data_IF_751364374254
#
_entry.id   IF_751364374254
#
_cell.length_a   1.000
_cell.length_b   1.000
_cell.length_c   1.000
_cell.angle_alpha   90.00
_cell.angle_beta   90.00
_cell.angle_gamma   90.00
#
_symmetry.space_group_name_H-M   'P 1'
#
loop_
_entity.id
_entity.type
_entity.pdbx_description
1 polymer ?
#
# COMPACT_ATOMS: atom_id res chain seq x y z
N UNK A 1 17.89 2.86 14.16
CA UNK A 1 16.65 2.19 13.16
C UNK A 1 15.44 2.86 12.13
N UNK A 2 15.54 3.85 12.26
CA UNK A 2 14.31 4.83 10.99
C UNK A 2 15.20 4.38 9.60
N UNK A 3 16.13 4.23 9.04
CA UNK A 3 16.65 4.03 7.92
C UNK A 3 16.51 2.04 7.63
N UNK A 4 16.93 1.28 8.36
CA UNK A 4 16.14 0.06 8.67
C UNK A 4 15.08 0.11 8.29
N UNK A 5 13.94 0.56 8.97
CA UNK A 5 12.61 0.49 8.18
C UNK A 5 12.17 0.84 7.07
N UNK A 6 12.73 2.23 7.04
CA UNK A 6 12.60 2.64 5.77
C UNK A 6 12.61 1.89 4.55
N UNK A 7 14.09 0.71 4.45
CA UNK A 7 14.63 0.01 3.52
C UNK A 7 13.52 -1.68 3.70
N UNK A 8 12.68 -1.75 4.80
CA UNK A 8 11.79 -2.66 5.04
C UNK A 8 10.52 -2.17 4.31
N UNK A 9 10.25 -0.67 4.14
CA UNK A 9 9.29 -0.11 3.54
C UNK A 9 9.33 0.35 2.28
N UNK A 10 10.70 -0.05 1.73
CA UNK A 10 10.73 0.36 -0.02
C UNK A 10 10.52 -1.31 -0.44
N UNK A 11 10.67 -1.76 0.54
CA UNK A 11 10.63 -3.96 -0.29
C UNK A 11 9.27 -4.25 -0.04
N UNK A 12 8.08 -3.80 0.87
CA UNK A 12 7.23 -4.16 1.34
C UNK A 12 6.62 -3.54 2.12
N UNK A 13 5.15 -2.79 1.99
CA UNK A 13 4.37 -1.86 2.34
C UNK A 13 3.87 -1.93 3.06
N UNK A 14 4.10 -0.90 4.41
CA UNK A 14 3.73 -1.51 5.82
C UNK A 14 4.62 -1.80 6.57
N UNK A 15 5.97 -2.40 6.52
CA UNK A 15 6.53 -3.54 6.96
C UNK A 15 7.57 -2.49 8.08
N UNK A 16 7.62 -0.79 7.52
CA UNK A 16 9.03 -0.60 8.48
C UNK A 16 8.04 -0.09 9.42
N UNK A 17 6.23 0.10 9.64
CA UNK A 17 5.86 0.79 10.42
C UNK A 17 5.73 -0.94 11.53
N UNK A 18 5.19 -1.85 11.24
CA UNK A 18 5.52 -2.87 12.08
C UNK A 18 6.48 -3.32 12.97
N UNK A 19 8.20 -3.37 11.86
CA UNK A 19 9.46 -2.85 12.80
C UNK A 19 9.86 -1.85 13.81
N UNK A 20 8.91 -0.47 13.40
CA UNK A 20 8.84 0.38 14.77
C UNK A 20 8.06 -0.16 15.79
N UNK A 21 7.21 -1.12 15.60
CA UNK A 21 5.74 -1.24 16.73
C UNK A 21 4.82 -0.45 16.71
N UNK A 22 4.63 0.42 15.17
CA UNK A 22 2.95 0.49 15.24
C UNK A 22 2.33 -0.32 13.79
N UNK A 23 2.00 -1.62 14.79
CA UNK A 23 1.92 -2.67 14.26
C UNK A 23 0.52 -2.64 13.82
N UNK A 24 -0.73 -1.97 14.42
CA UNK A 24 -2.02 -1.86 13.66
C UNK A 24 -1.38 -0.96 12.42
N UNK A 25 -0.83 0.28 12.64
CA UNK A 25 -1.40 0.77 10.77
C UNK A 25 0.23 0.11 9.88
N UNK A 26 0.72 -0.56 10.20
CA UNK A 26 1.60 -1.46 9.29
C UNK A 26 0.89 -2.24 8.71
N UNK A 27 0.10 -3.32 9.47
CA UNK A 27 -0.92 -3.96 9.14
C UNK A 27 -2.26 -3.80 7.89
N UNK A 28 -2.93 -2.11 8.60
CA UNK A 28 -3.21 -1.80 7.64
C UNK A 28 -2.59 -1.31 6.09
N UNK A 29 -1.47 -1.01 6.03
CA UNK A 29 -1.02 -0.57 5.02
C UNK A 29 -0.84 -1.11 3.71
N UNK A 30 -0.79 -2.63 4.75
CA UNK A 30 -0.46 -3.97 4.23
C UNK A 30 -1.50 -4.53 3.44
N UNK A 31 -2.71 -4.68 4.41
CA UNK A 31 -4.22 -5.15 4.05
C UNK A 31 -4.60 -4.31 2.59
N UNK A 32 -4.59 -2.89 2.95
CA UNK A 32 -4.89 -1.56 1.89
C UNK A 32 -4.35 -1.98 0.35
N UNK A 33 -2.78 -2.49 0.19
CA UNK A 33 -2.23 -1.97 -0.24
C UNK A 33 -1.85 -3.44 -1.04
N UNK A 34 -1.92 -4.88 -0.69
CA UNK A 34 -1.62 -6.49 -1.21
C UNK A 34 -3.17 -6.83 -1.36
N UNK A 35 -4.11 -6.24 -0.44
CA UNK A 35 -5.46 -7.16 -1.17
C UNK A 35 -6.99 -6.16 -1.18
N UNK A 36 -6.69 -4.80 -0.55
CA UNK A 36 -8.10 -4.53 -0.64
C UNK A 36 -8.04 -3.80 -2.32
N UNK A 37 -6.61 -3.01 -2.47
CA UNK A 37 -6.26 -1.97 -4.17
C UNK A 37 -6.65 -3.77 -5.17
N UNK A 38 -6.03 -4.81 -5.08
CA UNK A 38 -6.13 -5.74 -6.08
C UNK A 38 -7.58 -6.51 -5.62
N UNK A 39 -8.09 -6.57 -4.75
CA UNK A 39 -9.49 -6.89 -5.02
C UNK A 39 -10.49 -5.92 -5.44
N UNK A 40 -10.39 -4.57 -5.12
CA UNK A 40 -11.24 -3.47 -6.01
C UNK A 40 -11.04 -3.81 -7.76
N UNK A 41 -9.57 -4.39 -8.01
CA UNK A 41 -9.51 -4.33 -9.49
C UNK A 41 -9.84 -4.98 -9.79
N UNK A 42 -10.20 -6.76 -9.72
CA UNK A 42 -10.93 -8.07 -9.61
C UNK A 42 -12.27 -7.66 -9.72
N UNK A 43 -12.77 -6.82 -8.79
CA UNK A 43 -14.18 -6.73 -8.47
C UNK A 43 -14.87 -6.07 -9.92
N UNK A 44 -13.93 -5.06 -9.84
CA UNK A 44 -14.36 -4.12 -11.03
C UNK A 44 -14.73 -5.05 -12.72
N UNK A 45 -13.41 -5.44 -12.69
CA UNK A 45 -12.99 -6.65 -13.49
C UNK A 45 -14.78 -7.35 -14.29
N UNK A 46 -15.25 -7.64 -13.07
CA UNK A 46 -16.31 -9.00 -12.86
C UNK A 46 -17.54 -7.61 -13.02
N UNK A 47 -17.78 -6.76 -12.90
CA UNK A 47 -18.65 -6.04 -13.39
C UNK A 47 -18.49 -5.25 -14.51
N UNK A 48 -17.82 -4.67 -14.82
CA UNK A 48 -17.83 -3.78 -16.28
C UNK A 48 -16.31 -3.16 -16.43
N UNK A 49 -16.23 -3.75 -18.28
CA UNK A 49 -14.81 -3.57 -19.29
C UNK A 49 -14.33 -2.13 -18.42
N UNK A 50 -15.46 -0.89 -19.15
CA UNK A 50 -15.00 0.24 -18.34
C UNK A 50 -14.11 0.87 -17.71
N UNK A 51 -15.24 0.10 -16.25
CA UNK A 51 -14.93 0.61 -15.33
C UNK A 51 -13.98 -0.05 -14.72
N UNK A 52 -13.43 -1.17 -15.29
CA UNK A 52 -12.08 -1.89 -14.52
C UNK A 52 -11.12 -0.88 -14.85
N UNK A 53 -11.03 0.01 -16.17
CA UNK A 53 -9.93 0.72 -16.81
C UNK A 53 -9.72 2.09 -15.85
N UNK A 54 -10.81 2.32 -15.42
CA UNK A 54 -10.82 3.51 -14.24
C UNK A 54 -10.20 3.15 -13.23
N UNK A 55 -10.60 2.01 -12.60
CA UNK A 55 -10.29 1.50 -10.99
C UNK A 55 -8.62 1.17 -11.05
N UNK A 56 -8.03 0.67 -12.40
CA UNK A 56 -7.12 -0.03 -12.22
C UNK A 56 -6.22 1.39 -12.50
N UNK A 57 -6.37 2.49 -13.50
CA UNK A 57 -5.35 3.74 -13.31
C UNK A 57 -6.09 4.16 -12.20
N UNK A 58 -6.96 4.70 -11.60
CA UNK A 58 -6.66 5.04 -9.73
C UNK A 58 -6.05 3.85 -8.68
N UNK A 59 -6.10 2.58 -8.43
CA UNK A 59 -5.31 2.07 -8.15
C UNK A 59 -4.09 1.85 -8.03
N UNK A 60 -3.42 1.74 -9.26
CA UNK A 60 -1.90 2.01 -9.20
C UNK A 60 -1.59 3.54 -9.09
N UNK A 61 -1.97 4.70 -9.07
CA UNK A 61 -1.85 6.29 -9.00
C UNK A 61 -2.00 6.02 -7.07
N UNK A 62 -3.06 5.14 -6.50
CA UNK A 62 -3.53 5.31 -5.03
C UNK A 62 -2.18 4.14 -4.18
N UNK A 63 -1.77 3.04 -5.35
CA UNK A 63 -0.52 1.99 -5.23
C UNK A 63 0.73 3.22 -4.47
N UNK A 64 1.22 4.03 -5.60
CA UNK A 64 2.32 4.76 -5.72
C UNK A 64 2.18 5.81 -4.26
N UNK A 65 1.00 6.49 -4.47
CA UNK A 65 0.95 7.24 -3.10
C UNK A 65 1.28 6.79 -1.72
N UNK A 66 0.54 5.45 -1.50
CA UNK A 66 0.58 4.34 -0.30
C UNK A 66 1.84 4.02 0.02
N UNK A 67 2.44 3.54 -1.10
CA UNK A 67 3.91 3.15 -1.03
C UNK A 67 4.87 4.37 -1.07
N UNK A 68 4.97 5.46 -1.03
CA UNK A 68 5.49 6.83 -1.01
C UNK A 68 5.53 7.49 0.55
N UNK A 69 4.01 7.07 1.19
CA UNK A 69 3.58 7.62 2.71
C UNK A 69 4.41 6.27 3.17
N UNK A 70 4.06 4.88 2.72
CA UNK A 70 4.72 4.22 3.84
C UNK A 70 5.99 4.58 4.23
N UNK A 71 7.01 4.62 3.01
CA UNK A 71 8.32 5.20 3.23
C UNK A 71 8.81 6.16 3.68
N UNK A 72 7.86 7.18 3.35
CA UNK A 72 7.92 8.57 4.33
C UNK A 72 8.08 8.57 5.56
N UNK A 73 7.16 7.62 5.93
CA UNK A 73 6.56 7.35 6.93
C UNK A 73 7.32 6.73 8.37
N UNK A 74 7.89 5.33 7.38
CA UNK A 74 9.05 4.44 7.84
C UNK A 74 10.09 5.40 7.82
N UNK A 75 10.89 6.55 7.19
CA UNK A 75 12.05 7.47 7.57
C UNK A 75 11.42 8.34 8.81
N UNK A 76 10.52 8.81 8.71
CA UNK A 76 10.40 10.51 9.58
C UNK A 76 10.02 10.18 11.17
N UNK A 77 8.58 9.24 11.16
CA UNK A 77 8.37 9.10 12.31
C UNK A 77 9.58 8.30 13.22
#
# INVERSE_FOLDING_TARGET
MKIFSAICSILVVGLGQLFKGETKKGVLLLLAFYFTLPALVYVSLIIDGMLFLYVLGFAIISGIILWIYSIADALLK
#
